data_IF_297735461465
#
_entry.id   IF_297735461465
#
_cell.length_a   1.000
_cell.length_b   1.000
_cell.length_c   1.000
_cell.angle_alpha   90.00
_cell.angle_beta   90.00
_cell.angle_gamma   90.00
#
_symmetry.space_group_name_H-M   'P 1'
#
loop_
_entity.id
_entity.type
_entity.pdbx_description
1 polymer ?
#
# COMPACT_ATOMS: atom_id res chain seq x y z
N UNK A 1 -41.56 91.83 39.24
CA UNK A 1 -40.36 90.62 39.19
C UNK A 1 -40.54 90.36 38.59
N UNK A 2 -39.43 89.83 37.21
CA UNK A 2 -38.80 89.64 36.19
C UNK A 2 -40.03 88.47 35.68
N UNK A 3 -39.44 89.06 34.30
CA UNK A 3 -39.95 87.77 32.76
C UNK A 3 -38.57 86.90 33.00
N UNK A 4 -39.23 85.59 32.21
CA UNK A 4 -38.61 84.96 31.26
C UNK A 4 -39.07 83.84 31.01
N UNK A 5 -39.00 83.43 29.76
CA UNK A 5 -39.83 82.45 29.03
C UNK A 5 -39.45 80.81 28.93
N UNK A 6 -40.62 80.18 28.59
CA UNK A 6 -40.44 78.68 28.32
C UNK A 6 -39.85 78.51 26.89
N UNK A 7 -38.37 77.98 26.90
CA UNK A 7 -37.59 77.48 26.15
C UNK A 7 -38.18 76.77 25.30
N UNK A 8 -38.49 76.18 23.59
CA UNK A 8 -38.57 75.70 23.23
C UNK A 8 -37.05 74.49 22.92
N UNK A 9 -36.82 73.42 23.78
CA UNK A 9 -36.01 72.45 23.62
C UNK A 9 -36.02 71.55 22.50
N UNK A 10 -36.18 71.93 21.19
CA UNK A 10 -36.11 71.39 19.65
C UNK A 10 -35.54 69.79 19.98
N UNK A 11 -36.21 68.96 20.09
CA UNK A 11 -35.76 67.08 19.80
C UNK A 11 -35.15 67.19 18.49
N UNK A 12 -33.78 67.29 18.88
CA UNK A 12 -32.58 66.53 17.98
C UNK A 12 -32.85 65.04 18.08
N UNK A 13 -33.48 64.84 16.98
CA UNK A 13 -33.33 63.37 16.57
C UNK A 13 -31.71 63.14 16.20
N UNK A 14 -31.24 62.72 16.65
CA UNK A 14 -29.97 61.86 16.56
C UNK A 14 -30.38 60.29 16.01
N UNK A 15 -30.69 60.27 14.95
CA UNK A 15 -30.68 59.48 13.94
C UNK A 15 -28.93 59.04 14.43
N UNK A 16 -28.79 58.02 14.82
CA UNK A 16 -27.27 57.72 15.35
C UNK A 16 -27.42 56.73 13.99
N UNK A 17 -26.81 57.07 12.85
CA UNK A 17 -27.10 56.13 11.62
C UNK A 17 -25.66 54.71 12.42
N UNK A 18 -26.92 53.48 12.21
CA UNK A 18 -26.38 52.29 12.89
C UNK A 18 -25.25 52.16 11.74
N UNK A 19 -23.82 52.56 12.30
CA UNK A 19 -22.50 51.81 11.86
C UNK A 19 -22.72 50.17 11.13
N UNK A 20 -22.53 49.81 9.55
CA UNK A 20 -22.77 48.96 8.99
C UNK A 20 -21.50 48.46 9.98
N UNK A 21 -22.09 46.87 9.78
CA UNK A 21 -20.20 45.80 10.75
C UNK A 21 -19.94 45.87 9.87
N UNK A 22 -18.80 46.14 10.32
CA UNK A 22 -16.99 46.31 9.44
C UNK A 22 -16.87 44.82 8.66
N UNK A 23 -16.89 45.25 7.46
CA UNK A 23 -16.90 44.13 6.42
C UNK A 23 -15.68 43.23 6.41
N UNK A 24 -14.65 44.51 6.55
CA UNK A 24 -13.09 44.18 6.58
C UNK A 24 -12.70 43.03 7.82
N UNK A 25 -13.31 42.99 9.04
CA UNK A 25 -13.44 42.25 9.94
C UNK A 25 -13.61 40.78 9.40
N UNK A 26 -14.66 40.71 8.56
CA UNK A 26 -15.54 39.58 8.61
C UNK A 26 -14.98 38.81 7.02
N UNK A 27 -14.03 39.56 6.57
CA UNK A 27 -13.20 39.15 5.69
C UNK A 27 -11.97 38.59 5.82
N UNK A 28 -11.25 39.46 7.22
CA UNK A 28 -9.95 39.29 7.32
C UNK A 28 -9.84 37.35 8.65
N UNK A 29 -11.42 37.69 9.11
CA UNK A 29 -11.65 36.16 9.91
C UNK A 29 -11.89 35.22 8.68
N UNK A 30 -12.55 35.44 7.72
CA UNK A 30 -12.20 34.28 6.55
C UNK A 30 -10.80 33.48 6.06
N UNK A 31 -10.67 34.73 5.55
CA UNK A 31 -8.74 34.61 5.35
C UNK A 31 -7.63 33.90 6.61
N UNK A 32 -7.85 34.07 8.06
CA UNK A 32 -7.17 33.64 9.10
C UNK A 32 -7.75 31.98 9.29
N UNK A 33 -8.96 31.86 9.63
CA UNK A 33 -9.72 30.21 9.29
C UNK A 33 -9.52 29.66 8.45
N UNK A 34 -9.42 30.34 7.06
CA UNK A 34 -9.00 29.40 5.66
C UNK A 34 -7.50 29.10 5.79
N UNK A 35 -6.57 30.25 6.11
CA UNK A 35 -4.92 29.39 6.03
C UNK A 35 -4.76 28.59 7.50
N UNK A 36 -5.36 28.81 8.56
CA UNK A 36 -5.00 28.02 9.39
C UNK A 36 -5.99 26.89 9.12
N UNK A 37 -7.02 26.62 8.58
CA UNK A 37 -7.42 25.01 8.03
C UNK A 37 -6.64 24.30 6.92
N UNK A 38 -6.26 25.76 6.27
CA UNK A 38 -5.12 24.68 5.28
C UNK A 38 -3.88 24.14 5.85
N UNK A 39 -3.15 24.84 6.79
CA UNK A 39 -2.07 24.45 7.40
C UNK A 39 -2.34 22.99 8.31
N UNK A 40 -3.60 23.07 8.96
CA UNK A 40 -3.74 22.04 9.68
C UNK A 40 -3.92 20.44 8.54
N UNK A 41 -4.82 20.86 7.01
CA UNK A 41 -5.09 19.88 5.97
C UNK A 41 -3.74 19.33 5.60
N UNK A 42 -2.84 20.18 5.81
CA UNK A 42 -1.41 20.31 5.00
C UNK A 42 -0.59 18.70 5.30
N UNK A 43 -0.97 18.26 6.77
CA UNK A 43 -0.48 17.29 7.07
C UNK A 43 -1.90 16.49 7.93
N UNK A 44 -3.32 15.70 7.17
CA UNK A 44 -3.84 15.09 7.81
C UNK A 44 -3.32 14.48 9.03
N UNK A 45 -4.19 13.85 9.78
CA UNK A 45 -4.06 12.78 10.97
C UNK A 45 -4.32 11.84 10.60
N UNK A 46 -3.19 10.78 10.43
CA UNK A 46 -3.53 9.27 10.36
C UNK A 46 -3.98 8.72 11.41
N UNK A 47 -4.48 8.00 11.55
CA UNK A 47 -5.36 7.56 13.08
C UNK A 47 -4.97 5.74 13.06
N UNK A 48 -5.26 5.03 11.67
CA UNK A 48 -5.33 4.06 11.09
C UNK A 48 -4.92 3.46 9.73
N UNK A 49 -5.15 2.37 8.95
CA UNK A 49 -4.82 2.36 7.78
C UNK A 49 -5.99 2.83 7.10
N UNK A 50 -5.49 3.47 6.39
CA UNK A 50 -6.44 4.81 5.37
C UNK A 50 -7.65 5.60 5.70
N UNK A 51 -7.27 5.33 7.26
CA UNK A 51 -8.07 6.37 7.81
C UNK A 51 -7.47 7.67 8.66
N UNK A 52 -7.24 8.47 7.52
CA UNK A 52 -7.23 10.25 7.64
C UNK A 52 -8.04 11.12 8.03
N UNK A 53 -7.58 12.18 9.10
CA UNK A 53 -8.91 13.10 9.85
C UNK A 53 -8.19 14.57 8.96
N UNK A 54 -9.51 14.64 8.67
CA UNK A 54 -8.96 16.30 7.81
C UNK A 54 -9.57 17.01 9.16
N UNK A 55 -8.82 17.65 10.02
CA UNK A 55 -9.04 18.43 11.01
C UNK A 55 -9.30 19.93 10.89
N UNK A 56 -8.66 20.23 9.83
CA UNK A 56 -8.41 21.55 9.20
C UNK A 56 -9.79 22.17 8.83
N UNK A 57 -10.72 21.13 8.47
CA UNK A 57 -12.46 21.41 8.03
C UNK A 57 -12.81 22.09 9.36
N UNK A 58 -12.54 21.74 10.54
CA UNK A 58 -13.12 22.74 11.90
C UNK A 58 -13.50 24.16 11.60
N UNK A 59 -12.33 25.00 10.67
CA UNK A 59 -12.32 26.27 10.70
C UNK A 59 -13.43 26.77 9.73
N UNK A 60 -13.62 25.92 8.67
CA UNK A 60 -14.63 26.79 8.34
C UNK A 60 -16.29 26.64 8.67
N UNK A 61 -15.82 25.51 9.34
CA UNK A 61 -17.41 25.35 10.25
C UNK A 61 -17.49 26.54 11.51
N UNK A 62 -16.22 27.17 12.25
CA UNK A 62 -16.46 28.48 12.78
C UNK A 62 -16.69 29.43 12.25
N UNK A 63 -16.12 29.58 10.59
CA UNK A 63 -16.25 30.55 9.72
C UNK A 63 -17.86 30.60 9.85
N UNK A 64 -18.85 29.33 9.30
CA UNK A 64 -19.62 29.37 9.15
C UNK A 64 -20.60 29.17 10.47
N UNK A 65 -20.39 29.70 11.41
CA UNK A 65 -21.21 30.16 12.64
C UNK A 65 -20.93 31.90 12.53
N UNK A 66 -20.15 33.02 12.40
CA UNK A 66 -20.05 33.90 12.17
C UNK A 66 -20.35 34.47 11.19
N UNK A 67 -20.02 33.87 9.82
CA UNK A 67 -20.03 34.29 8.47
C UNK A 67 -21.04 34.15 7.41
N UNK A 68 -21.41 35.32 6.60
CA UNK A 68 -22.49 34.73 5.40
C UNK A 68 -21.46 33.33 4.27
N UNK A 69 -22.83 32.50 3.69
CA UNK A 69 -21.76 31.46 2.86
C UNK A 69 -21.09 32.68 1.82
N UNK A 70 -20.87 33.29 1.39
CA UNK A 70 -19.77 33.25 0.55
C UNK A 70 -18.62 33.53 1.20
N UNK A 71 -18.59 34.55 2.27
CA UNK A 71 -17.27 34.09 2.71
C UNK A 71 -16.70 32.89 3.36
N UNK A 72 -17.39 32.25 4.02
CA UNK A 72 -17.25 30.65 4.41
C UNK A 72 -16.93 29.79 3.47
N UNK A 73 -17.78 29.98 2.15
CA UNK A 73 -16.87 29.37 1.01
C UNK A 73 -15.59 29.82 0.69
N UNK A 74 -15.49 31.16 0.91
CA UNK A 74 -14.00 31.54 0.59
C UNK A 74 -12.91 30.93 1.57
N UNK A 75 -13.38 30.75 2.62
CA UNK A 75 -12.77 30.49 3.71
C UNK A 75 -12.46 28.47 3.81
N UNK A 76 -13.12 27.97 3.22
CA UNK A 76 -13.35 26.47 3.03
C UNK A 76 -12.60 26.46 1.58
N UNK A 77 -12.62 26.98 0.45
CA UNK A 77 -11.63 27.03 -0.76
C UNK A 77 -10.11 27.08 0.17
N UNK A 78 -9.93 27.70 0.85
CA UNK A 78 -8.36 27.78 1.05
C UNK A 78 -8.16 27.15 1.91
N UNK A 79 -9.29 26.80 2.90
CA UNK A 79 -8.91 25.41 4.11
C UNK A 79 -8.56 24.07 3.58
N UNK A 80 -9.35 24.13 1.85
CA UNK A 80 -8.94 22.50 1.35
C UNK A 80 -7.76 22.48 0.00
N UNK A 81 -7.59 23.27 -0.13
CA UNK A 81 -6.58 23.37 -0.86
C UNK A 81 -5.20 22.46 -0.77
N UNK A 82 -4.79 22.69 0.07
CA UNK A 82 -3.45 21.32 0.41
C UNK A 82 -4.49 20.12 -0.05
N UNK A 83 -5.36 19.63 0.52
CA UNK A 83 -5.95 18.58 0.09
C UNK A 83 -5.65 18.05 -1.22
N UNK A 84 -5.76 19.18 -2.53
CA UNK A 84 -5.57 18.93 -4.13
C UNK A 84 -4.14 18.15 -4.41
N UNK A 85 -2.91 18.41 -3.11
CA UNK A 85 -1.69 17.98 -3.70
C UNK A 85 -2.24 16.04 -2.54
N UNK A 86 -2.74 16.39 -1.38
CA UNK A 86 -2.54 15.59 -0.59
C UNK A 86 -3.23 13.84 -1.41
N UNK A 87 -4.36 14.55 -1.82
CA UNK A 87 -5.31 13.22 -2.50
C UNK A 87 -5.26 12.87 -3.87
N UNK A 88 -4.67 13.90 -4.39
CA UNK A 88 -4.05 13.91 -6.17
C UNK A 88 -5.25 14.29 -7.21
N UNK A 89 -6.36 15.01 -6.40
CA UNK A 89 -8.11 15.32 -6.95
C UNK A 89 -8.81 16.14 -6.37
N UNK A 90 -9.90 16.87 -6.90
CA UNK A 90 -10.30 18.23 -6.54
C UNK A 90 -11.39 17.94 -6.36
N UNK A 91 -11.91 17.02 -5.62
CA UNK A 91 -13.24 16.52 -5.17
C UNK A 91 -13.01 16.82 -3.51
N UNK A 92 -12.36 17.05 -3.00
CA UNK A 92 -12.56 17.97 -1.95
C UNK A 92 -12.98 19.65 -1.78
N UNK A 93 -12.84 19.86 -2.73
CA UNK A 93 -13.63 21.71 -2.73
C UNK A 93 -14.98 21.53 -3.39
N UNK A 94 -15.40 20.36 -3.82
CA UNK A 94 -16.68 20.24 -4.22
C UNK A 94 -17.43 19.63 -3.41
N UNK A 95 -16.98 18.89 -2.42
CA UNK A 95 -17.62 18.18 -1.43
C UNK A 95 -17.47 19.15 0.04
N UNK A 96 -16.18 20.01 0.20
CA UNK A 96 -16.03 20.67 1.62
C UNK A 96 -16.81 22.21 1.25
N UNK A 97 -16.53 22.59 -0.13
CA UNK A 97 -17.37 23.87 -0.37
C UNK A 97 -19.08 23.54 -0.68
N UNK A 98 -19.55 22.93 -1.03
CA UNK A 98 -20.87 22.69 -1.06
C UNK A 98 -21.48 22.29 0.82
N UNK A 99 -20.65 21.73 1.51
CA UNK A 99 -20.53 21.48 2.60
C UNK A 99 -20.64 23.27 3.50
N UNK A 100 -19.55 24.07 3.00
CA UNK A 100 -19.74 25.26 3.59
C UNK A 100 -20.80 26.17 3.31
N UNK A 101 -20.95 26.30 2.10
CA UNK A 101 -22.05 26.86 1.36
C UNK A 101 -23.55 26.28 2.33
N UNK A 102 -24.03 25.12 2.50
CA UNK A 102 -25.20 24.46 3.05
C UNK A 102 -25.14 24.71 4.74
N UNK A 103 -24.50 24.50 5.46
CA UNK A 103 -23.87 24.42 6.88
C UNK A 103 -24.17 26.42 7.73
N UNK A 104 -23.17 27.07 6.02
CA UNK A 104 -23.28 28.28 6.86
C UNK A 104 -24.87 29.16 6.81
N UNK A 105 -25.67 28.70 5.39
CA UNK A 105 -26.98 28.60 5.11
C UNK A 105 -28.08 28.37 6.12
N UNK A 106 -27.98 27.57 6.16
CA UNK A 106 -28.21 26.18 7.25
C UNK A 106 -29.02 26.89 8.51
N UNK A 107 -27.28 28.14 9.13
CA UNK A 107 -26.42 28.50 10.26
C UNK A 107 -27.79 29.82 9.93
N UNK A 108 -27.84 30.83 8.83
CA UNK A 108 -28.46 31.95 8.88
C UNK A 108 -29.92 31.60 8.82
N UNK A 109 -30.71 30.78 9.47
CA UNK A 109 -31.97 30.27 9.33
C UNK A 109 -32.26 28.98 10.72
N UNK A 110 -30.85 29.75 11.94
CA UNK A 110 -31.31 29.86 13.20
C UNK A 110 -30.82 28.02 13.29
N UNK A 111 -30.12 27.43 12.83
CA UNK A 111 -29.81 25.87 12.63
C UNK A 111 -29.06 25.84 13.78
N UNK A 112 -28.85 24.89 14.49
CA UNK A 112 -27.48 24.03 14.49
C UNK A 112 -26.25 23.47 13.74
N UNK A 113 -25.39 24.03 14.29
CA UNK A 113 -24.11 23.60 13.22
C UNK A 113 -24.52 21.92 12.95
N UNK A 114 -23.83 21.49 14.78
CA UNK A 114 -23.79 19.92 14.02
C UNK A 114 -25.04 19.22 13.33
N UNK A 115 -26.18 19.55 13.49
CA UNK A 115 -27.48 19.52 13.01
C UNK A 115 -27.49 19.57 11.59
N UNK A 116 -27.25 20.79 10.99
CA UNK A 116 -27.24 21.65 9.48
C UNK A 116 -25.65 20.31 8.83
N UNK A 117 -24.80 20.37 8.93
CA UNK A 117 -23.60 19.27 9.45
C UNK A 117 -23.92 17.94 8.85
N UNK A 118 -24.37 17.33 10.17
CA UNK A 118 -24.98 15.81 9.87
C UNK A 118 -26.31 15.80 8.46
N UNK A 119 -27.00 16.75 8.58
CA UNK A 119 -27.81 17.19 7.42
C UNK A 119 -27.27 16.65 5.99
N UNK A 120 -26.50 17.58 5.40
CA UNK A 120 -25.70 17.94 4.86
C UNK A 120 -24.91 16.23 4.49
N UNK A 121 -23.72 16.01 5.47
CA UNK A 121 -23.39 14.74 5.05
C UNK A 121 -24.65 13.60 4.56
N UNK A 122 -25.57 13.36 5.39
CA UNK A 122 -26.94 12.54 4.94
C UNK A 122 -27.44 12.76 3.62
N UNK A 123 -28.22 13.91 3.28
CA UNK A 123 -28.80 13.82 2.32
C UNK A 123 -27.94 14.39 0.88
N UNK A 124 -26.91 15.15 0.95
CA UNK A 124 -25.78 15.69 -0.15
C UNK A 124 -24.21 15.28 -0.18
N UNK A 125 -23.74 15.27 1.26
CA UNK A 125 -22.30 14.64 1.06
C UNK A 125 -22.35 13.36 0.50
N UNK A 126 -22.74 12.60 1.95
CA UNK A 126 -22.52 10.88 0.90
C UNK A 126 -23.59 10.26 -0.60
N UNK A 127 -24.50 10.84 -0.49
CA UNK A 127 -24.35 10.76 -2.22
C UNK A 127 -23.87 10.92 -3.47
N UNK A 128 -23.12 12.48 -3.11
CA UNK A 128 -22.27 13.00 -3.90
C UNK A 128 -20.96 12.12 -4.15
N UNK A 129 -20.44 11.77 -2.57
CA UNK A 129 -18.97 11.33 -2.23
C UNK A 129 -19.34 9.97 -3.32
N UNK A 130 -20.36 9.60 -3.19
CA UNK A 130 -20.99 7.97 -3.76
C UNK A 130 -20.58 8.24 -5.70
N UNK A 131 -21.14 8.99 -6.22
CA UNK A 131 -21.69 9.40 -7.39
C UNK A 131 -20.08 9.76 -7.90
N UNK A 132 -19.17 10.79 -7.12
CA UNK A 132 -17.74 10.74 -7.37
C UNK A 132 -16.97 9.62 -7.77
N UNK A 133 -17.32 8.52 -6.35
CA UNK A 133 -16.17 7.69 -6.46
C UNK A 133 -16.92 6.48 -7.49
N UNK A 134 -18.22 6.17 -7.76
CA UNK A 134 -18.65 5.55 -8.82
C UNK A 134 -18.00 5.78 -10.38
N UNK A 135 -17.96 6.95 -10.37
CA UNK A 135 -17.79 7.84 -12.17
C UNK A 135 -16.04 7.85 -11.99
N UNK A 136 -15.42 8.19 -11.46
CA UNK A 136 -13.84 8.28 -11.11
C UNK A 136 -13.03 7.73 -10.65
N UNK A 137 -13.03 6.45 -10.20
CA UNK A 137 -12.21 5.64 -9.58
C UNK A 137 -12.46 4.29 -10.13
N UNK A 138 -11.81 3.57 -11.28
CA UNK A 138 -11.73 2.13 -11.11
C UNK A 138 -11.13 1.06 -9.95
N UNK A 139 -11.86 0.62 -9.61
CA UNK A 139 -11.65 -0.64 -8.65
C UNK A 139 -12.50 0.07 -7.43
N UNK A 140 -13.11 0.82 -6.94
CA UNK A 140 -13.38 1.98 -5.83
C UNK A 140 -14.37 0.85 -5.19
N UNK A 141 -15.17 0.22 -6.22
CA UNK A 141 -16.15 -0.39 -5.11
C UNK A 141 -16.12 -1.05 -4.06
N UNK A 142 -15.04 -1.86 -3.61
CA UNK A 142 -14.80 -2.32 -2.43
C UNK A 142 -14.96 -1.67 -1.42
N UNK A 143 -14.21 -0.23 -1.53
CA UNK A 143 -14.10 0.53 -0.48
C UNK A 143 -15.27 2.02 -0.36
N UNK A 144 -15.95 1.41 -1.16
CA UNK A 144 -17.18 2.65 -1.33
C UNK A 144 -17.80 3.39 -0.07
N UNK A 145 -18.81 1.77 0.90
CA UNK A 145 -19.17 1.79 2.16
C UNK A 145 -18.43 2.24 2.70
N UNK A 146 -17.39 1.98 2.95
CA UNK A 146 -15.77 2.42 4.04
C UNK A 146 -15.67 3.91 4.16
N UNK A 147 -15.63 4.64 2.26
CA UNK A 147 -15.19 5.48 2.15
C UNK A 147 -15.99 6.55 2.38
N UNK A 148 -17.68 6.65 1.96
CA UNK A 148 -18.57 7.32 2.66
C UNK A 148 -19.04 7.10 4.19
N UNK A 149 -19.01 6.55 5.18
CA UNK A 149 -18.85 6.45 6.13
C UNK A 149 -17.86 7.10 6.99
N UNK A 150 -16.45 7.10 6.29
CA UNK A 150 -15.32 7.67 7.36
C UNK A 150 -15.54 9.27 7.11
N UNK A 151 -16.26 9.86 5.71
CA UNK A 151 -16.11 11.49 5.26
C UNK A 151 -16.75 12.05 6.39
N UNK A 152 -18.30 11.07 6.56
CA UNK A 152 -19.52 11.76 7.24
C UNK A 152 -18.99 11.82 9.00
N UNK A 153 -18.07 10.62 9.35
CA UNK A 153 -17.72 10.64 10.80
C UNK A 153 -16.68 11.71 11.13
N UNK A 154 -15.98 11.82 9.86
CA UNK A 154 -14.82 12.90 10.09
C UNK A 154 -15.59 14.32 10.03
N UNK A 155 -16.70 14.47 9.53
CA UNK A 155 -17.22 16.16 9.37
C UNK A 155 -18.02 16.11 11.13
N UNK A 156 -18.65 14.94 11.60
CA UNK A 156 -19.34 15.54 12.57
C UNK A 156 -17.93 15.30 13.77
N UNK A 157 -17.13 14.61 13.33
CA UNK A 157 -16.03 15.24 14.66
C UNK A 157 -15.31 16.39 14.36
N UNK A 158 -14.55 16.99 13.32
CA UNK A 158 -14.76 18.52 13.35
C UNK A 158 -15.52 19.10 13.60
N UNK A 159 -17.16 19.18 12.82
CA UNK A 159 -17.99 20.17 13.82
C UNK A 159 -17.93 19.65 15.38
N UNK A 160 -17.92 19.12 15.96
CA UNK A 160 -17.93 18.54 17.51
C UNK A 160 -17.33 19.52 17.79
N UNK A 161 -15.62 19.57 17.53
CA UNK A 161 -14.61 20.27 17.89
C UNK A 161 -14.89 21.55 17.64
N UNK A 162 -15.33 22.09 16.47
CA UNK A 162 -15.58 23.79 16.06
C UNK A 162 -16.21 24.12 17.14
N UNK A 163 -17.82 23.61 17.39
CA UNK A 163 -18.23 23.83 18.52
C UNK A 163 -18.00 23.76 20.04
N UNK A 164 -17.21 22.95 20.60
CA UNK A 164 -16.22 23.31 21.44
C UNK A 164 -15.28 24.32 21.77
N UNK A 165 -14.38 24.60 20.57
CA UNK A 165 -13.59 26.12 20.22
C UNK A 165 -14.81 26.82 20.35
N UNK A 166 -15.86 27.14 19.96
CA UNK A 166 -16.81 28.01 20.25
C UNK A 166 -17.50 28.20 21.03
N UNK A 167 -17.44 27.67 22.06
CA UNK A 167 -17.91 27.52 23.05
C UNK A 167 -16.59 27.85 23.88
N UNK A 168 -15.57 27.74 24.09
CA UNK A 168 -14.55 28.13 25.06
C UNK A 168 -14.41 29.45 24.77
N UNK A 169 -14.08 30.27 23.41
CA UNK A 169 -13.69 30.97 22.91
C UNK A 169 -14.52 31.86 22.16
N UNK A 170 -16.22 31.88 22.11
CA UNK A 170 -16.81 32.47 21.25
C UNK A 170 -17.16 34.31 21.81
N UNK A 171 -16.87 34.26 23.16
CA UNK A 171 -16.80 35.53 23.72
C UNK A 171 -15.88 36.57 23.17
N UNK A 172 -14.56 36.10 23.20
CA UNK A 172 -13.58 36.57 22.50
C UNK A 172 -13.62 37.21 21.17
N UNK A 173 -14.25 35.84 20.30
CA UNK A 173 -14.32 36.12 18.87
C UNK A 173 -15.51 37.44 18.34
N UNK A 174 -16.42 37.12 19.68
CA UNK A 174 -17.50 38.42 19.19
C UNK A 174 -17.18 39.95 19.66
N UNK A 175 -16.24 39.63 20.24
CA UNK A 175 -15.84 41.09 20.96
C UNK A 175 -14.99 41.74 19.46
N UNK A 176 -14.15 40.77 18.82
CA UNK A 176 -13.55 40.93 17.35
C UNK A 176 -14.26 41.17 16.10
N UNK A 177 -15.49 40.31 16.13
CA UNK A 177 -15.76 40.23 15.04
C UNK A 177 -17.12 40.18 15.43
N UNK A 178 -18.29 41.03 14.94
CA UNK A 178 -19.69 41.20 15.33
C UNK A 178 -20.06 40.00 13.95
N UNK A 179 -21.14 39.04 15.11
CA UNK A 179 -21.52 37.73 14.04
C UNK A 179 -22.50 38.43 12.96
N UNK A 180 -22.68 37.68 11.50
CA UNK A 180 -23.38 38.13 10.52
C UNK A 180 -24.40 37.34 10.46
N UNK A 181 -24.53 35.72 11.85
CA UNK A 181 -25.87 35.17 11.77
C UNK A 181 -26.08 35.56 12.79
N UNK A 182 -27.74 35.20 13.10
CA UNK A 182 -28.62 35.34 13.96
C UNK A 182 -27.87 35.05 15.55
N UNK A 183 -28.85 35.65 16.90
CA UNK A 183 -28.15 34.95 17.60
C UNK A 183 -28.91 33.88 18.21
N UNK A 184 -27.72 32.46 18.48
CA UNK A 184 -28.60 31.66 19.08
C UNK A 184 -29.08 31.70 20.66
N UNK A 185 -30.33 31.57 21.06
CA UNK A 185 -31.05 31.42 22.47
C UNK A 185 -30.04 30.88 23.15
N UNK A 186 -29.19 31.10 24.23
CA UNK A 186 -28.91 30.22 25.45
C UNK A 186 -30.28 30.13 26.44
N UNK A 187 -30.67 28.66 26.14
CA UNK A 187 -31.22 27.64 27.15
C UNK A 187 -30.86 26.17 27.24
N UNK A 188 -31.14 25.69 28.38
CA UNK A 188 -30.77 24.71 29.01
C UNK A 188 -30.87 23.49 27.71
N UNK A 189 -31.98 23.59 27.19
CA UNK A 189 -32.45 22.36 26.50
C UNK A 189 -31.03 22.18 25.12
N UNK A 190 -30.86 23.36 24.88
CA UNK A 190 -29.78 23.83 23.94
C UNK A 190 -28.22 23.76 24.11
N UNK A 191 -28.15 23.72 25.12
CA UNK A 191 -26.34 23.00 26.17
C UNK A 191 -26.95 21.80 25.99
N UNK A 192 -28.24 21.51 26.18
CA UNK A 192 -27.98 19.41 26.51
C UNK A 192 -28.10 19.24 24.88
N UNK A 193 -28.39 19.74 23.61
CA UNK A 193 -28.47 19.33 22.50
C UNK A 193 -27.17 18.89 22.18
N UNK A 194 -25.91 20.27 22.37
CA UNK A 194 -25.13 20.30 22.08
C UNK A 194 -23.96 19.17 22.55
N UNK A 195 -23.90 19.02 23.99
CA UNK A 195 -23.37 18.23 24.90
C UNK A 195 -23.57 16.72 23.79
N UNK A 196 -24.94 16.27 23.95
CA UNK A 196 -25.36 15.18 23.40
C UNK A 196 -24.51 14.72 21.84
N UNK A 197 -24.57 15.88 21.01
CA UNK A 197 -24.09 15.69 19.54
C UNK A 197 -22.64 15.63 19.75
N UNK A 198 -21.88 16.05 21.00
CA UNK A 198 -20.50 16.19 21.52
C UNK A 198 -19.96 14.76 21.48
N UNK A 199 -20.92 14.59 22.88
CA UNK A 199 -20.42 12.76 22.89
C UNK A 199 -20.86 11.73 22.08
N UNK A 200 -21.79 12.05 21.22
CA UNK A 200 -22.28 11.27 20.11
C UNK A 200 -20.99 10.81 19.01
N UNK A 201 -20.69 12.00 18.72
CA UNK A 201 -19.48 12.45 17.87
C UNK A 201 -18.27 11.52 18.18
N UNK A 202 -17.77 12.33 19.86
CA UNK A 202 -16.57 11.34 20.31
C UNK A 202 -17.03 9.50 20.35
N UNK A 203 -17.96 9.13 20.76
CA UNK A 203 -18.36 7.89 20.92
C UNK A 203 -18.25 7.34 19.50
N UNK A 204 -18.81 7.66 18.51
CA UNK A 204 -18.48 7.34 16.94
C UNK A 204 -17.43 7.52 16.70
N UNK A 205 -15.93 8.28 16.61
CA UNK A 205 -14.95 8.06 16.44
C UNK A 205 -14.32 7.24 17.32
N UNK A 206 -14.55 6.71 18.64
CA UNK A 206 -14.19 6.37 19.71
C UNK A 206 -14.26 4.46 19.18
N UNK A 207 -15.60 4.11 18.94
CA UNK A 207 -16.12 2.89 18.37
C UNK A 207 -15.46 2.77 16.66
N UNK A 208 -15.50 3.63 16.04
CA UNK A 208 -14.76 3.60 14.47
C UNK A 208 -13.07 3.06 14.54
N UNK A 209 -12.18 3.84 15.53
CA UNK A 209 -10.95 3.36 15.73
C UNK A 209 -11.17 2.38 16.05
N UNK A 210 -11.42 2.10 17.24
CA UNK A 210 -11.64 0.82 17.70
C UNK A 210 -11.68 -0.31 16.80
N UNK A 211 -12.79 -0.37 15.84
CA UNK A 211 -13.42 -1.51 15.20
C UNK A 211 -12.04 -1.13 13.95
N UNK A 212 -11.74 -0.38 13.68
CA UNK A 212 -10.34 -0.05 12.76
C UNK A 212 -9.13 -1.03 13.03
N UNK A 213 -8.44 -0.69 14.13
CA UNK A 213 -7.77 -1.50 14.72
C UNK A 213 -7.84 -2.79 14.65
N UNK A 214 -8.57 -3.26 15.26
CA UNK A 214 -8.90 -4.33 15.22
C UNK A 214 -9.09 -5.08 13.32
N UNK A 215 -9.95 -4.54 12.99
CA UNK A 215 -9.69 -4.74 11.59
C UNK A 215 -8.53 -4.90 10.42
N UNK A 216 -7.27 -3.81 10.96
CA UNK A 216 -6.38 -3.80 10.40
C UNK A 216 -5.66 -4.64 11.06
N UNK A 217 -5.66 -5.20 12.09
CA UNK A 217 -4.97 -6.08 13.17
C UNK A 217 -5.06 -7.75 12.53
N UNK A 218 -6.35 -7.76 12.48
CA UNK A 218 -7.00 -9.00 11.41
C UNK A 218 -6.49 -9.44 9.83
N UNK A 219 -6.48 -7.75 8.98
CA UNK A 219 -5.86 -7.84 7.80
C UNK A 219 -4.43 -8.53 7.88
N UNK A 220 -3.26 -7.90 8.97
CA UNK A 220 -1.83 -7.89 8.52
C UNK A 220 -1.95 -9.36 8.80
N UNK A 221 -3.03 -10.37 9.94
CA UNK A 221 -2.52 -11.24 10.18
C UNK A 221 -3.07 -12.56 9.21
N UNK A 222 -3.95 -12.25 8.80
CA UNK A 222 -4.31 -12.61 6.91
C UNK A 222 -3.38 -12.31 6.21
N UNK A 223 -2.39 -11.85 6.40
CA UNK A 223 -1.87 -11.36 5.27
C UNK A 223 -0.11 -12.25 5.47
N UNK A 224 0.19 -12.28 6.27
CA UNK A 224 1.36 -13.08 7.38
C UNK A 224 0.84 -14.68 6.90
N UNK A 225 -0.51 -15.06 6.57
CA UNK A 225 -1.20 -16.39 6.53
C UNK A 225 -0.86 -16.33 5.57
N UNK A 226 -0.76 -15.75 4.44
CA UNK A 226 -0.43 -16.33 2.93
C UNK A 226 0.19 -16.16 2.48
N UNK A 227 0.99 -15.66 2.90
CA UNK A 227 3.05 -15.46 2.89
C UNK A 227 3.48 -16.90 3.32
N UNK A 228 2.83 -17.14 4.94
CA UNK A 228 3.44 -18.57 5.05
C UNK A 228 3.00 -19.80 4.04
N UNK A 229 1.77 -19.80 3.93
CA UNK A 229 1.25 -20.65 2.75
C UNK A 229 1.41 -20.36 1.99
N UNK A 230 1.97 -19.42 1.01
CA UNK A 230 2.60 -19.39 -0.15
C UNK A 230 4.14 -20.15 -0.03
N UNK A 231 4.75 -19.38 0.90
CA UNK A 231 5.81 -19.88 0.54
C UNK A 231 6.34 -21.48 1.02
N UNK A 232 5.59 -22.03 2.09
CA UNK A 232 5.66 -23.45 2.48
C UNK A 232 5.11 -24.54 0.95
N UNK A 233 4.20 -23.69 -0.12
CA UNK A 233 3.57 -24.43 -0.99
C UNK A 233 4.78 -24.64 -1.87
N UNK A 234 5.13 -23.17 -2.20
CA UNK A 234 6.53 -23.38 -3.39
C UNK A 234 7.58 -23.97 -2.57
N UNK A 235 8.09 -23.74 -2.04
CA UNK A 235 9.63 -24.48 -1.07
C UNK A 235 8.99 -26.11 -1.70
N UNK A 236 7.72 -26.32 -1.63
CA UNK A 236 7.51 -28.21 -1.72
C UNK A 236 7.49 -28.05 -3.58
N UNK A 237 6.93 -27.33 -4.06
CA UNK A 237 6.63 -27.42 -5.72
C UNK A 237 8.58 -27.51 -5.99
N UNK A 238 9.35 -26.28 -5.36
CA UNK A 238 10.39 -26.80 -6.02
C UNK A 238 11.69 -27.81 -5.18
N UNK A 239 11.13 -28.34 -4.39
CA UNK A 239 12.09 -29.81 -3.72
C UNK A 239 11.16 -30.86 -4.18
N UNK A 240 10.14 -31.11 -4.73
CA UNK A 240 9.36 -31.98 -5.38
C UNK A 240 10.16 -31.83 -7.13
N UNK A 241 10.45 -30.43 -7.83
CA UNK A 241 11.28 -30.62 -8.96
C UNK A 241 12.51 -31.10 -8.76
N UNK A 242 13.41 -30.76 -7.72
CA UNK A 242 14.69 -30.67 -7.62
C UNK A 242 14.88 -32.32 -7.53
N UNK A 243 14.41 -32.78 -6.36
CA UNK A 243 14.16 -34.46 -5.76
C UNK A 243 13.79 -35.18 -7.40
N UNK A 244 12.65 -34.97 -8.14
CA UNK A 244 12.30 -35.53 -9.39
C UNK A 244 13.53 -35.80 -10.53
N UNK A 245 14.66 -34.12 -10.38
CA UNK A 245 15.73 -34.32 -11.42
C UNK A 245 16.58 -35.21 -10.68
N UNK A 246 16.71 -34.84 -9.43
CA UNK A 246 17.98 -35.72 -8.31
C UNK A 246 17.38 -37.21 -8.84
N UNK A 247 15.96 -37.94 -9.06
CA UNK A 247 15.85 -38.99 -9.31
C UNK A 247 16.35 -39.80 -11.18
N UNK A 248 16.44 -38.66 -11.88
CA UNK A 248 16.48 -38.73 -12.88
C UNK A 248 17.74 -39.12 -13.22
N UNK A 249 18.92 -38.32 -12.45
CA UNK A 249 20.03 -37.88 -12.67
C UNK A 249 20.70 -39.53 -12.15
N UNK A 250 20.35 -39.76 -11.11
CA UNK A 250 20.63 -41.34 -10.15
C UNK A 250 20.15 -42.45 -11.33
N UNK A 251 18.96 -42.48 -12.46
CA UNK A 251 18.28 -43.48 -12.84
C UNK A 251 19.28 -43.26 -14.41
N UNK A 252 19.66 -42.36 -14.98
CA UNK A 252 20.52 -42.90 -15.84
C UNK A 252 21.90 -42.78 -15.67
N UNK A 253 22.58 -42.48 -14.19
CA UNK A 253 24.15 -43.11 -13.95
C UNK A 253 24.00 -44.74 -13.81
N UNK A 254 22.67 -45.01 -13.07
CA UNK A 254 22.62 -46.71 -13.08
C UNK A 254 22.68 -46.97 -14.56
N UNK A 255 21.84 -46.26 -15.52
CA UNK A 255 21.80 -47.17 -16.40
C UNK A 255 22.95 -47.03 -17.74
N UNK A 256 24.26 -45.97 -16.96
CA UNK A 256 25.43 -45.71 -17.82
C UNK A 256 26.38 -46.95 -17.15
N UNK A 257 26.10 -47.09 -16.27
CA UNK A 257 27.21 -48.18 -15.21
C UNK A 257 26.74 -49.34 -15.75
N UNK A 258 25.80 -50.04 -16.71
CA UNK A 258 25.63 -51.25 -17.40
C UNK A 258 25.77 -51.11 -18.81
N UNK A 259 25.98 -49.99 -19.68
CA UNK A 259 26.26 -49.77 -20.72
C UNK A 259 27.81 -49.83 -21.14
N UNK A 260 27.97 -49.97 -22.64
CA UNK A 260 29.07 -49.36 -22.93
C UNK A 260 29.42 -48.19 -23.13
N UNK A 261 30.61 -47.85 -23.33
CA UNK A 261 30.66 -46.06 -23.42
C UNK A 261 30.42 -45.81 -24.69
N UNK A 262 29.96 -46.48 -25.92
CA UNK A 262 29.51 -45.62 -27.23
C UNK A 262 28.28 -45.78 -27.37
N UNK A 263 27.35 -46.48 -25.93
CA UNK A 263 25.91 -46.11 -25.41
C UNK A 263 25.45 -44.62 -25.09
N UNK A 264 26.74 -44.06 -24.33
CA UNK A 264 26.24 -42.97 -23.35
C UNK A 264 25.71 -41.72 -24.16
N UNK A 265 26.21 -41.72 -25.02
CA UNK A 265 25.71 -40.08 -25.84
C UNK A 265 24.25 -40.11 -26.28
N UNK A 266 23.68 -41.39 -26.69
CA UNK A 266 22.56 -41.55 -26.99
C UNK A 266 21.24 -41.97 -25.48
N UNK A 267 22.36 -42.63 -24.52
CA UNK A 267 21.30 -42.36 -23.05
C UNK A 267 21.54 -41.08 -22.63
N UNK A 268 22.24 -39.85 -22.42
CA UNK A 268 22.59 -38.75 -22.05
C UNK A 268 21.37 -38.21 -22.85
N UNK A 269 21.26 -38.04 -24.15
CA UNK A 269 19.91 -37.42 -24.87
C UNK A 269 18.65 -38.05 -24.56
N UNK A 270 18.38 -38.89 -24.24
CA UNK A 270 17.47 -39.20 -24.79
C UNK A 270 16.76 -39.06 -22.85
N UNK A 271 18.02 -39.26 -21.75
CA UNK A 271 17.36 -38.67 -20.65
C UNK A 271 16.83 -36.99 -20.51
N UNK A 272 17.70 -36.21 -21.31
CA UNK A 272 17.96 -34.74 -22.00
C UNK A 272 16.21 -34.68 -22.09
N UNK A 273 15.90 -35.02 -23.15
CA UNK A 273 14.64 -34.87 -23.92
C UNK A 273 13.59 -35.55 -22.91
N UNK A 274 13.74 -36.31 -21.85
CA UNK A 274 12.23 -36.19 -21.24
C UNK A 274 12.69 -35.42 -20.21
N UNK A 275 13.94 -35.11 -19.77
CA UNK A 275 13.89 -34.21 -18.57
C UNK A 275 14.04 -32.44 -19.14
N UNK A 276 13.55 -31.91 -19.67
CA UNK A 276 13.88 -30.21 -20.56
C UNK A 276 14.33 -29.61 -19.35
N UNK A 277 13.85 -29.75 -17.99
CA UNK A 277 14.74 -29.25 -16.68
C UNK A 277 16.15 -28.49 -16.65
N UNK A 278 16.70 -29.51 -17.29
CA UNK A 278 17.89 -29.61 -17.42
C UNK A 278 18.45 -28.60 -18.59
N UNK A 279 19.58 -27.66 -17.43
CA UNK A 279 19.71 -26.07 -19.25
C UNK A 279 20.92 -27.42 -20.32
N UNK A 280 21.75 -28.05 -19.45
CA UNK A 280 22.78 -29.17 -20.25
C UNK A 280 22.77 -30.33 -19.35
N UNK A 281 23.67 -31.75 -20.15
CA UNK A 281 23.63 -32.91 -19.30
C UNK A 281 25.01 -33.05 -19.95
N UNK A 282 26.12 -33.46 -19.23
CA UNK A 282 27.37 -33.82 -19.05
C UNK A 282 27.48 -35.33 -18.50
N UNK A 283 28.88 -35.99 -19.40
CA UNK A 283 29.38 -36.84 -18.79
C UNK A 283 30.81 -36.96 -18.51
N UNK A 284 31.70 -37.08 -17.18
CA UNK A 284 32.86 -37.19 -17.11
C UNK A 284 33.64 -37.89 -16.87
N UNK A 285 34.81 -38.25 -17.27
CA UNK A 285 35.66 -39.25 -16.87
C UNK A 285 36.12 -39.65 -15.55
N UNK A 286 36.78 -40.65 -15.16
CA UNK A 286 37.25 -40.51 -13.92
C UNK A 286 39.14 -39.49 -13.55
N UNK A 287 39.26 -38.80 -14.98
CA UNK A 287 40.26 -38.18 -14.75
C UNK A 287 39.76 -36.61 -14.82
N UNK A 288 38.58 -36.26 -14.94
CA UNK A 288 37.21 -35.11 -14.62
C UNK A 288 37.16 -34.53 -16.13
N UNK A 289 37.28 -34.93 -17.00
CA UNK A 289 37.58 -34.48 -18.66
C UNK A 289 35.92 -34.84 -18.93
N UNK A 290 35.54 -34.15 -19.34
CA UNK A 290 34.04 -33.99 -20.42
C UNK A 290 34.14 -34.84 -21.36
N UNK A 291 33.53 -36.21 -21.17
CA UNK A 291 33.10 -36.99 -22.71
C UNK A 291 32.48 -36.62 -23.78
N UNK A 292 30.90 -36.12 -23.22
CA UNK A 292 30.03 -35.85 -23.80
C UNK A 292 29.01 -34.93 -23.45
N UNK A 293 28.53 -34.34 -23.90
CA UNK A 293 27.50 -33.32 -23.24
C UNK A 293 26.25 -33.53 -24.54
N UNK A 294 24.76 -32.94 -23.52
CA UNK A 294 23.58 -33.00 -24.07
C UNK A 294 23.45 -31.29 -23.98
N UNK A 295 22.87 -30.42 -25.07
CA UNK A 295 23.06 -30.80 -26.22
C UNK A 295 24.40 -30.98 -26.95
N UNK A 296 24.91 -31.90 -27.95
CA UNK A 296 25.96 -32.25 -28.24
C UNK A 296 26.77 -30.89 -29.55
N UNK A 297 25.62 -30.15 -29.72
CA UNK A 297 26.85 -28.97 -30.68
C UNK A 297 27.26 -27.85 -29.49
N UNK A 298 27.30 -28.15 -27.81
CA UNK A 298 27.80 -27.31 -27.06
C UNK A 298 29.04 -28.07 -26.63
N UNK A 299 29.71 -29.35 -26.81
CA UNK A 299 31.08 -29.94 -27.06
C UNK A 299 31.75 -29.01 -27.99
N UNK A 300 31.50 -28.77 -28.88
CA UNK A 300 32.39 -28.32 -30.21
C UNK A 300 32.31 -26.83 -30.23
N UNK A 301 32.39 -26.56 -28.97
CA UNK A 301 31.78 -24.47 -28.66
C UNK A 301 32.61 -24.61 -27.60
N UNK A 302 33.06 -25.59 -26.48
CA UNK A 302 33.73 -25.59 -25.49
C UNK A 302 35.34 -25.31 -25.51
N UNK A 303 35.87 -24.06 -24.87
CA UNK A 303 36.79 -23.49 -25.08
C UNK A 303 38.05 -24.83 -24.24
N UNK A 304 39.18 -24.98 -24.87
CA UNK A 304 39.98 -25.93 -24.31
C UNK A 304 40.11 -25.80 -22.33
N UNK A 305 40.19 -24.66 -21.82
CA UNK A 305 40.36 -24.35 -20.51
C UNK A 305 38.97 -25.02 -19.60
N UNK A 306 37.98 -25.52 -20.94
CA UNK A 306 36.92 -25.86 -19.86
C UNK A 306 36.51 -27.05 -20.31
N UNK A 307 37.36 -28.05 -20.46
CA UNK A 307 36.89 -29.46 -20.64
C UNK A 307 37.35 -29.98 -19.29
N UNK A 308 37.73 -29.65 -18.40
CA UNK A 308 37.88 -30.70 -17.09
C UNK A 308 37.05 -29.79 -16.09
N UNK A 309 36.69 -30.25 -15.46
CA UNK A 309 35.45 -29.95 -14.36
C UNK A 309 36.26 -30.63 -13.01
N UNK A 310 37.40 -31.19 -12.57
CA UNK A 310 37.89 -31.65 -11.70
C UNK A 310 38.16 -30.35 -10.48
N UNK A 311 37.78 -29.11 -10.92
CA UNK A 311 37.29 -28.18 -9.68
C UNK A 311 36.34 -27.49 -9.28
N UNK A 312 35.48 -28.60 -9.71
CA UNK A 312 34.09 -28.65 -9.16
C UNK A 312 33.38 -29.47 -8.50
N UNK A 313 32.91 -28.24 -7.62
CA UNK A 313 31.98 -29.76 -6.42
C UNK A 313 31.31 -30.60 -7.00
N UNK A 314 30.69 -29.95 -7.98
CA UNK A 314 29.47 -31.80 -8.12
C UNK A 314 30.38 -32.71 -8.77
N UNK A 315 31.47 -32.32 -9.58
CA UNK A 315 32.62 -33.42 -9.66
C UNK A 315 32.90 -34.55 -8.54
N UNK A 316 34.15 -33.37 -7.79
CA UNK A 316 34.36 -34.30 -6.46
C UNK A 316 33.65 -34.91 -5.40
N UNK A 317 32.43 -34.12 -5.26
CA UNK A 317 31.45 -34.61 -4.30
C UNK A 317 30.66 -35.97 -4.67
N UNK A 318 30.14 -36.26 -5.60
CA UNK A 318 29.66 -37.17 -6.61
C UNK A 318 30.53 -38.21 -6.33
N UNK A 319 32.18 -38.27 -6.79
CA UNK A 319 32.89 -39.26 -7.20
C UNK A 319 33.56 -39.67 -6.69
N UNK A 320 33.89 -38.87 -5.26
CA UNK A 320 35.03 -39.66 -4.00
C UNK A 320 34.28 -39.70 -3.41
N UNK A 321 32.85 -38.95 -2.87
CA UNK A 321 31.67 -39.91 -2.12
C UNK A 321 30.93 -40.63 -2.09
N UNK A 322 31.00 -40.99 -3.60
CA UNK A 322 30.19 -42.24 -3.98
C UNK A 322 28.80 -42.27 -3.79
N UNK A 323 28.17 -40.79 -4.07
CA UNK A 323 26.71 -40.40 -3.95
C UNK A 323 26.25 -39.65 -4.65
N UNK A 324 24.74 -39.60 -4.76
CA UNK A 324 24.26 -38.20 -5.87
C UNK A 324 24.78 -37.09 -4.83
N UNK A 325 25.12 -36.13 -6.09
CA UNK A 325 24.91 -34.49 -5.04
C UNK A 325 24.65 -33.48 -5.88
N UNK A 326 24.05 -32.53 -4.95
CA UNK A 326 23.44 -31.52 -5.35
C UNK A 326 24.55 -30.39 -4.99
N UNK A 327 25.29 -28.91 -6.02
CA UNK A 327 25.63 -28.01 -5.77
C UNK A 327 25.04 -27.19 -4.63
N UNK A 328 25.02 -26.02 -4.10
CA UNK A 328 25.01 -24.78 -3.95
C UNK A 328 24.72 -24.44 -5.09
N UNK A 329 24.52 -22.96 -5.56
CA UNK A 329 24.19 -21.86 -6.55
C UNK A 329 25.51 -21.84 -7.09
N UNK A 330 25.66 -21.61 -8.53
CA UNK A 330 26.88 -21.17 -8.85
C UNK A 330 26.73 -20.82 -10.42
N UNK A 331 27.47 -20.21 -11.07
CA UNK A 331 27.49 -19.41 -12.93
C UNK A 331 27.86 -20.67 -13.53
N UNK A 332 27.26 -21.18 -14.40
CA UNK A 332 27.76 -22.06 -15.58
C UNK A 332 29.37 -21.76 -16.07
N UNK A 333 30.06 -22.66 -16.52
CA UNK A 333 31.18 -21.94 -17.56
C UNK A 333 31.67 -23.23 -18.22
N UNK A 334 31.83 -22.70 -19.69
CA UNK A 334 31.75 -23.66 -20.76
C UNK A 334 31.04 -23.56 -21.84
N UNK A 335 29.43 -24.06 -21.17
CA UNK A 335 28.34 -24.08 -21.68
C UNK A 335 27.41 -22.93 -21.61
N UNK A 336 27.45 -21.66 -20.98
CA UNK A 336 27.04 -20.62 -20.51
C UNK A 336 27.49 -19.92 -18.93
N UNK A 337 26.54 -19.00 -18.67
CA UNK A 337 26.37 -18.05 -17.03
C UNK A 337 25.86 -17.62 -17.08
N UNK A 338 24.74 -18.69 -16.96
CA UNK A 338 23.90 -18.89 -16.41
C UNK A 338 24.01 -18.86 -14.74
N UNK A 339 23.43 -18.39 -13.77
CA UNK A 339 23.01 -19.27 -12.15
C UNK A 339 22.61 -20.97 -11.97
N UNK A 340 22.80 -21.82 -11.98
CA UNK A 340 22.36 -22.95 -11.80
C UNK A 340 22.77 -24.23 -10.93
N UNK A 341 22.05 -25.19 -10.48
CA UNK A 341 22.26 -26.30 -9.64
C UNK A 341 22.70 -27.46 -10.30
N UNK A 342 24.05 -27.67 -10.24
CA UNK A 342 24.18 -29.09 -11.15
C UNK A 342 24.32 -30.11 -9.93
N UNK A 343 23.51 -31.12 -10.45
CA UNK A 343 22.80 -32.61 -9.89
C UNK A 343 23.85 -33.49 -10.92
N UNK A 344 24.30 -34.07 -10.16
CA UNK A 344 25.41 -35.21 -10.12
C UNK A 344 25.38 -36.68 -9.73
N UNK A 345 25.80 -37.92 -10.13
CA UNK A 345 26.08 -39.52 -9.80
C UNK A 345 27.36 -39.78 -10.59
N UNK A 346 27.86 -40.47 -9.64
CA UNK A 346 29.27 -42.02 -9.89
C UNK A 346 28.19 -42.65 -10.89
N UNK A 347 29.26 -42.67 -12.33
CA UNK A 347 29.16 -43.69 -12.82
C UNK A 347 30.09 -45.40 -12.76
N UNK A 348 29.66 -46.42 -12.30
CA UNK A 348 30.41 -47.47 -12.53
C UNK A 348 30.70 -48.51 -13.57
N UNK A 349 31.45 -48.86 -13.53
CA UNK A 349 31.72 -50.07 -14.55
C UNK A 349 30.77 -51.46 -13.95
N UNK A 350 30.65 -52.33 -14.86
CA UNK A 350 30.07 -53.86 -14.53
C UNK A 350 30.59 -53.99 -13.70
N UNK A 351 29.88 -54.50 -12.32
CA UNK A 351 30.50 -55.04 -10.89
C UNK A 351 31.73 -54.37 -10.41
N UNK A 352 31.65 -53.19 -10.43
CA UNK A 352 33.03 -52.31 -10.00
C UNK A 352 32.53 -51.86 -8.99
N UNK A 353 33.40 -51.49 -7.38
CA UNK A 353 33.62 -50.86 -6.82
C UNK A 353 33.66 -49.54 -6.70
N UNK A 354 34.74 -48.87 -7.60
CA UNK A 354 34.96 -47.41 -7.99
C UNK A 354 34.20 -47.26 -9.22
N UNK A 355 33.80 -45.69 -8.86
CA UNK A 355 33.68 -44.99 -10.11
C UNK A 355 34.67 -44.44 -11.03
N UNK A 356 33.56 -44.85 -12.28
CA UNK A 356 34.70 -44.67 -13.24
C UNK A 356 34.43 -43.32 -14.15
N UNK A 357 33.18 -42.73 -13.79
CA UNK A 357 33.06 -41.13 -14.04
C UNK A 357 31.58 -40.90 -13.24
N UNK A 358 31.28 -39.39 -13.82
CA UNK A 358 29.84 -39.02 -13.12
C UNK A 358 29.40 -38.70 -14.66
N UNK A 359 27.77 -38.48 -14.15
CA UNK A 359 26.62 -38.01 -15.40
C UNK A 359 26.45 -36.74 -14.45
N UNK A 360 26.56 -35.57 -14.73
CA UNK A 360 25.43 -33.97 -13.97
C UNK A 360 24.83 -33.74 -15.35
N UNK A 361 23.56 -32.82 -14.35
CA UNK A 361 22.30 -32.11 -15.28
C UNK A 361 22.30 -30.96 -14.71
N UNK A 362 22.61 -29.75 -15.42
CA UNK A 362 22.65 -28.51 -14.59
C UNK A 362 21.36 -27.89 -14.71
N UNK A 363 20.83 -27.91 -14.17
CA UNK A 363 19.17 -27.15 -13.37
C UNK A 363 19.15 -26.35 -13.62
N UNK A 364 18.40 -25.40 -14.56
CA UNK A 364 18.29 -24.27 -14.72
C UNK A 364 16.70 -24.10 -13.69
N UNK A 365 16.44 -23.36 -12.58
CA UNK A 365 15.47 -22.84 -11.44
C UNK A 365 15.44 -21.93 -12.29
N UNK A 366 15.38 -20.75 -13.04
CA UNK A 366 14.78 -19.44 -13.77
C UNK A 366 13.62 -19.96 -14.49
N UNK A 367 13.14 -21.21 -14.47
CA UNK A 367 12.06 -22.10 -15.42
C UNK A 367 11.08 -21.22 -14.65
N UNK A 368 10.93 -20.91 -13.40
CA UNK A 368 9.85 -20.73 -12.23
C UNK A 368 9.58 -19.44 -12.71
N UNK A 369 10.36 -18.28 -13.39
CA UNK A 369 10.29 -16.91 -13.80
C UNK A 369 9.01 -17.02 -14.93
N UNK A 370 9.06 -18.17 -15.70
CA UNK A 370 7.83 -18.31 -16.27
C UNK A 370 6.39 -18.94 -15.69
N UNK A 371 6.13 -19.87 -14.42
CA UNK A 371 5.09 -20.23 -14.25
C UNK A 371 4.99 -19.53 -13.54
N UNK A 372 5.27 -18.56 -12.95
CA UNK A 372 4.77 -17.69 -11.60
C UNK A 372 4.36 -16.12 -12.43
N UNK A 373 4.62 -15.43 -13.50
CA UNK A 373 3.83 -14.94 -14.10
C UNK A 373 2.29 -14.91 -14.27
N UNK A 374 1.49 -15.94 -14.38
CA UNK A 374 0.51 -16.48 -14.35
C UNK A 374 0.02 -15.97 -13.06
N UNK A 375 0.83 -16.97 -12.06
CA UNK A 375 -0.17 -17.15 -11.15
C UNK A 375 -0.23 -16.78 -9.64
N UNK A 376 0.93 -15.53 -10.06
CA UNK A 376 1.47 -13.82 -9.29
C UNK A 376 1.29 -13.06 -9.15
N UNK A 377 0.42 -12.49 -10.50
CA UNK A 377 -0.02 -11.58 -10.95
C UNK A 377 -1.13 -10.65 -10.13
N UNK A 378 -1.73 -11.66 -9.56
CA UNK A 378 -3.11 -11.16 -8.47
C UNK A 378 -2.61 -10.68 -7.13
N UNK A 379 -1.07 -11.40 -6.39
CA UNK A 379 -0.61 -11.16 -5.44
C UNK A 379 0.86 -10.37 -5.42
N UNK A 380 0.52 -8.81 -4.77
CA UNK A 380 1.68 -8.19 -4.32
C UNK A 380 2.22 -8.74 -3.42
N UNK A 381 2.99 -9.72 -3.76
CA UNK A 381 4.02 -10.72 -3.33
C UNK A 381 5.33 -10.66 -4.41
N UNK A 382 6.43 -10.03 -3.52
CA UNK A 382 7.59 -10.25 -4.52
C UNK A 382 8.30 -11.36 -3.86
N UNK A 383 8.98 -12.49 -4.65
CA UNK A 383 9.51 -13.83 -4.43
C UNK A 383 11.17 -13.42 -4.11
N UNK A 384 11.92 -14.12 -3.23
CA UNK A 384 13.61 -14.51 -3.42
C UNK A 384 13.37 -16.05 -3.04
N UNK A 385 13.98 -16.95 -3.54
CA UNK A 385 14.27 -18.00 -3.61
C UNK A 385 16.31 -18.37 -3.38
N UNK A 386 16.72 -18.84 -2.35
CA UNK A 386 17.71 -18.67 -2.00
C UNK A 386 18.42 -20.48 -1.91
N UNK A 387 19.89 -20.79 -2.05
CA UNK A 387 20.44 -21.29 -1.49
C UNK A 387 20.54 -22.34 -0.25
N UNK A 388 20.93 -23.61 0.32
CA UNK A 388 21.17 -23.69 1.65
C UNK A 388 22.45 -23.02 2.80
N UNK A 389 23.26 -22.06 1.87
CA UNK A 389 23.90 -21.14 2.52
C UNK A 389 23.32 -19.63 1.96
N UNK A 390 21.88 -19.43 1.70
CA UNK A 390 21.47 -17.96 1.51
C UNK A 390 21.83 -17.62 0.68
N UNK A 391 22.62 -18.13 -0.51
CA UNK A 391 22.88 -17.55 -1.59
C UNK A 391 21.45 -17.33 -2.40
N UNK A 392 21.22 -16.05 -3.04
CA UNK A 392 20.47 -15.58 -4.27
C UNK A 392 20.29 -16.81 -5.45
N UNK A 393 19.56 -17.57 -5.52
CA UNK A 393 19.14 -18.32 -6.46
C UNK A 393 18.21 -17.30 -7.57
N UNK A 394 17.31 -17.15 -7.02
CA UNK A 394 16.00 -16.17 -7.94
C UNK A 394 15.39 -15.17 -7.09
N UNK A 395 15.42 -14.03 -7.63
CA UNK A 395 14.79 -12.98 -6.66
C UNK A 395 13.85 -12.20 -8.24
N UNK A 396 12.93 -11.64 -7.74
CA UNK A 396 11.79 -10.64 -8.09
C UNK A 396 12.55 -9.33 -8.65
N UNK A 397 12.34 -8.73 -10.07
CA UNK A 397 12.80 -7.53 -10.36
C UNK A 397 13.23 -6.17 -9.37
N UNK A 398 11.65 -6.31 -8.31
CA UNK A 398 11.53 -5.51 -7.37
C UNK A 398 12.56 -5.23 -6.39
N UNK A 399 13.07 -6.53 -6.37
CA UNK A 399 13.93 -6.79 -4.68
C UNK A 399 15.08 -7.32 -5.83
N UNK A 400 15.98 -7.04 -6.60
CA UNK A 400 17.22 -7.19 -6.95
C UNK A 400 18.37 -6.63 -6.17
N UNK A 401 19.77 -6.66 -6.55
CA UNK A 401 20.63 -6.60 -5.46
C UNK A 401 20.98 -4.97 -5.94
N UNK A 402 20.41 -4.37 -6.56
CA UNK A 402 20.02 -2.79 -6.59
C UNK A 402 19.50 -1.63 -5.69
N UNK A 403 18.69 -2.61 -5.41
CA UNK A 403 17.55 -2.19 -3.98
C UNK A 403 18.10 -2.28 -2.95
N UNK A 404 18.59 -1.78 -2.27
CA UNK A 404 18.90 -1.78 -0.76
C UNK A 404 17.89 -2.08 0.44
N UNK A 405 17.49 -3.42 0.25
CA UNK A 405 16.47 -4.46 0.45
C UNK A 405 17.34 -5.48 1.72
N UNK A 406 17.55 -4.86 2.79
CA UNK A 406 18.01 -5.96 3.72
C UNK A 406 17.35 -7.45 4.32
N UNK A 407 17.45 -8.55 3.49
CA UNK A 407 16.85 -9.73 3.69
C UNK A 407 16.63 -10.30 5.36
#
# INVERSE_FOLDING_TARGET
MAKSPIEVAVKLNNDTAESKPSQSHAILLALILGLLGALLNSKPIELAYSISLVIGNLTFIIAAAYLRPALTLLSAFICVTPLLIVWGHPFAFITFGLEALFVSYMRGRGWYLPTADFLYWLVIGMPLTAIILWSGMTGSQEYLLFTLFKQSINAIFYTALAVILIFVFGDKLNLWVKSQQPPLVKNLKQYLHYILWVMSAFFVVGVCLILSRSLSDAQSQQFEDKLDIGSQYLSRIIDSYVDDHTKAIAQVANKLSVIESTGYEEALEKTHEIYPGFLTMLIANEDAHIVTSSPRSLMEQLPSSSFTVADRAYFSQAFFNQSSYISPVFLGRGFGSDPIIAISAPIYTDNGTQPVGIVEGSLNLNLFEQLNRHTLDNRQIDLVLTDKNDNVIYADSALGPNNNVEI
#
